data_IF_062132524264
#
_entry.id   IF_062132524264
#
_cell.length_a   1.000
_cell.length_b   1.000
_cell.length_c   1.000
_cell.angle_alpha   90.00
_cell.angle_beta   90.00
_cell.angle_gamma   90.00
#
_symmetry.space_group_name_H-M   'P 1'
#
loop_
_entity.id
_entity.type
_entity.pdbx_description
1 polymer ?
#
# COMPACT_ATOMS: atom_id res chain seq x y z
N UNK A 1 8.10 -4.43 -9.86
CA UNK A 1 9.30 -3.79 -9.46
C UNK A 1 10.02 -4.93 -8.76
N UNK A 2 11.22 -3.68 -8.60
CA UNK A 2 12.76 -4.89 -7.79
C UNK A 2 12.66 -4.11 -6.74
N UNK A 3 12.35 -4.30 -5.24
CA UNK A 3 12.87 -3.26 -4.26
C UNK A 3 13.85 -4.24 -3.63
N UNK A 4 14.94 -2.69 -3.41
CA UNK A 4 16.33 -3.34 -2.16
C UNK A 4 15.53 -3.12 -0.70
N UNK A 5 15.27 -3.45 0.17
CA UNK A 5 15.08 -3.34 1.55
C UNK A 5 16.65 -3.34 2.37
N UNK A 6 17.35 -2.12 2.77
CA UNK A 6 18.46 -2.45 3.85
C UNK A 6 17.61 -2.23 5.19
N UNK A 7 18.75 -3.24 6.00
CA UNK A 7 17.56 -3.11 7.48
C UNK A 7 18.02 -1.76 7.93
N UNK A 8 18.52 -0.79 7.85
CA UNK A 8 18.81 0.97 8.29
C UNK A 8 18.09 1.85 7.25
N UNK A 9 17.16 1.36 6.00
CA UNK A 9 16.11 2.00 5.97
C UNK A 9 14.75 2.55 6.95
N UNK A 10 14.62 3.89 6.70
CA UNK A 10 13.51 4.09 6.78
C UNK A 10 11.95 3.47 6.56
N UNK A 11 11.02 3.31 7.10
CA UNK A 11 9.96 2.76 6.63
C UNK A 11 9.38 3.65 5.45
N UNK A 12 9.31 5.02 5.88
CA UNK A 12 9.29 5.85 4.91
C UNK A 12 10.14 5.49 3.86
N UNK A 13 11.19 5.47 3.52
CA UNK A 13 11.62 5.28 2.10
C UNK A 13 11.44 3.74 1.83
N UNK A 14 10.64 3.14 1.65
CA UNK A 14 10.18 1.65 1.36
C UNK A 14 8.60 2.37 1.14
N UNK A 15 7.88 2.95 1.50
CA UNK A 15 6.32 3.71 1.28
C UNK A 15 6.82 4.74 -0.34
N UNK A 16 8.19 5.02 0.22
CA UNK A 16 8.04 6.29 -1.14
C UNK A 16 8.51 5.31 -2.67
N UNK A 17 9.78 3.93 -2.44
CA UNK A 17 10.02 3.02 -3.53
C UNK A 17 8.49 2.52 -3.81
N UNK A 18 7.23 2.20 -3.06
CA UNK A 18 6.34 1.01 -3.60
C UNK A 18 5.51 2.21 -3.99
N UNK A 19 5.28 3.45 -3.42
CA UNK A 19 4.19 4.42 -4.47
C UNK A 19 5.36 4.62 -5.83
N UNK A 20 6.29 5.00 -6.12
CA UNK A 20 7.35 5.73 -7.12
C UNK A 20 6.90 4.23 -8.27
N UNK A 21 5.97 3.17 -7.57
CA UNK A 21 5.79 2.09 -8.78
C UNK A 21 4.04 1.74 -9.11
N UNK A 22 3.63 2.64 -7.93
CA UNK A 22 2.07 2.80 -7.75
C UNK A 22 1.71 3.68 -7.45
N UNK A 23 1.78 4.64 -8.41
CA UNK A 23 1.08 5.74 -7.89
C UNK A 23 -0.11 6.27 -6.86
N UNK A 24 -0.90 5.48 -6.75
CA UNK A 24 -2.32 5.30 -6.49
C UNK A 24 -2.61 4.49 -5.66
N UNK A 25 -1.40 4.18 -5.28
CA UNK A 25 -1.52 2.73 -3.87
C UNK A 25 -0.33 3.14 -3.07
N UNK A 26 -0.55 3.34 -1.54
CA UNK A 26 0.78 3.55 -0.97
C UNK A 26 0.67 2.41 0.26
N UNK A 27 2.26 1.87 0.88
CA UNK A 27 1.88 1.18 2.47
C UNK A 27 1.77 1.72 3.34
N UNK A 28 1.02 1.20 4.64
CA UNK A 28 1.23 1.59 5.82
C UNK A 28 1.83 0.08 6.59
N UNK A 29 2.35 0.53 7.69
CA UNK A 29 3.41 -0.49 9.04
C UNK A 29 2.42 -0.63 10.12
N UNK A 30 2.34 -1.78 10.20
CA UNK A 30 1.49 -2.14 11.55
C UNK A 30 2.22 -3.18 12.53
N UNK A 31 2.01 -3.23 13.69
CA UNK A 31 2.68 -4.01 14.91
C UNK A 31 1.92 -4.87 14.63
N UNK A 32 1.21 -5.75 13.78
CA UNK A 32 0.43 -6.61 13.68
C UNK A 32 -0.32 -7.24 12.44
N UNK A 33 -0.21 -8.41 12.39
CA UNK A 33 -1.28 -8.52 11.13
C UNK A 33 -2.83 -8.10 11.27
N UNK A 34 -3.51 -7.63 10.08
CA UNK A 34 -5.22 -7.64 10.28
C UNK A 34 -5.74 -8.77 10.18
N UNK A 35 -7.32 -8.88 10.72
CA UNK A 35 -7.70 -10.28 10.98
C UNK A 35 -8.51 -10.45 9.23
N UNK A 36 -8.88 -11.39 8.86
CA UNK A 36 -9.57 -11.86 7.42
C UNK A 36 -10.47 -10.98 7.43
N UNK A 37 -9.95 -10.17 5.91
CA UNK A 37 -11.32 -9.29 5.68
C UNK A 37 -11.67 -7.82 6.38
N UNK A 38 -10.39 -7.71 7.80
CA UNK A 38 -10.60 -6.56 8.01
C UNK A 38 -9.37 -5.88 8.30
N UNK A 39 -9.23 -4.40 8.77
CA UNK A 39 -8.19 -3.63 8.84
C UNK A 39 -7.55 -4.06 10.05
N UNK A 40 -6.39 -3.98 10.10
CA UNK A 40 -5.56 -3.49 11.50
C UNK A 40 -6.10 -1.60 12.08
N UNK A 41 -6.70 -1.40 13.07
CA UNK A 41 -7.10 -0.66 13.67
C UNK A 41 -5.48 0.80 13.42
N UNK A 42 -5.79 1.65 13.51
CA UNK A 42 -5.16 2.77 13.06
C UNK A 42 -4.22 2.66 13.89
N UNK A 43 -4.63 2.59 15.54
CA UNK A 43 -3.19 2.55 16.70
C UNK A 43 -2.59 1.94 16.74
N UNK A 44 -3.03 0.72 15.76
CA UNK A 44 -1.69 -0.39 15.89
C UNK A 44 -0.39 0.51 14.55
N UNK A 45 -0.14 1.19 13.98
CA UNK A 45 0.77 1.73 12.93
C UNK A 45 1.56 1.94 13.76
N UNK A 46 2.73 1.94 12.83
CA UNK A 46 4.02 2.57 13.22
C UNK A 46 3.96 3.80 12.26
N UNK A 47 4.94 4.34 13.41
CA UNK A 47 5.36 5.29 12.99
C UNK A 47 6.85 5.33 11.66
N UNK A 48 6.54 5.81 10.22
CA UNK A 48 7.76 5.54 9.01
C UNK A 48 8.62 6.31 9.40
N UNK A 49 9.07 6.99 10.21
CA UNK A 49 10.50 7.77 10.96
C UNK A 49 11.61 6.52 11.34
N UNK A 50 10.33 5.19 11.19
CA UNK A 50 11.56 4.30 12.43
C UNK A 50 12.01 3.19 11.25
N UNK A 51 13.02 2.45 11.86
CA UNK A 51 13.84 1.91 10.80
C UNK A 51 13.44 0.45 10.60
N UNK A 52 13.98 -0.17 9.56
CA UNK A 52 13.55 -1.61 9.37
C UNK A 52 13.89 -2.29 10.38
N UNK A 53 15.68 -2.02 11.03
CA UNK A 53 16.09 -2.83 11.86
C UNK A 53 14.93 -2.61 13.22
N UNK A 54 14.63 -1.63 13.11
CA UNK A 54 14.20 -1.61 14.52
C UNK A 54 12.42 -2.31 14.64
N UNK A 55 11.83 -2.64 13.51
CA UNK A 55 10.64 -3.29 13.66
C UNK A 55 11.10 -4.88 13.36
N UNK A 56 12.53 -5.15 13.32
CA UNK A 56 12.67 -7.10 12.89
C UNK A 56 14.28 -6.60 12.90
N UNK A 57 14.98 -7.17 14.24
CA UNK A 57 16.26 -7.05 14.38
C UNK A 57 16.87 -8.10 13.59
N UNK A 58 16.45 -9.18 13.49
CA UNK A 58 16.74 -10.37 12.36
C UNK A 58 16.88 -9.66 11.51
N UNK A 59 16.76 -9.15 10.71
CA UNK A 59 16.23 -8.94 9.06
C UNK A 59 17.40 -8.39 8.70
N UNK A 60 18.35 -9.03 7.53
CA UNK A 60 19.64 -8.35 7.08
C UNK A 60 18.79 -7.84 5.38
N UNK A 61 19.64 -7.36 4.73
CA UNK A 61 19.17 -6.85 3.35
C UNK A 61 18.31 -7.41 2.86
N UNK A 62 17.85 -7.46 1.76
CA UNK A 62 16.52 -8.59 1.47
C UNK A 62 16.25 -7.46 0.15
N UNK A 63 16.26 -8.31 -1.08
CA UNK A 63 15.40 -8.14 -2.09
C UNK A 63 13.95 -8.27 -2.43
N UNK A 64 13.26 -7.80 -2.44
CA UNK A 64 11.96 -8.33 -2.89
C UNK A 64 11.25 -8.23 -4.12
N UNK A 65 11.06 -9.12 -5.12
CA UNK A 65 10.18 -8.56 -6.45
C UNK A 65 9.09 -8.93 -6.38
N UNK A 66 8.00 -7.40 -6.97
CA UNK A 66 6.99 -7.31 -6.69
C UNK A 66 6.53 -6.96 -8.31
N UNK A 67 6.17 -8.18 -8.87
CA UNK A 67 5.03 -8.07 -10.01
C UNK A 67 4.27 -7.33 -9.51
N UNK A 68 3.35 -7.00 -11.69
CA UNK A 68 2.20 -6.16 -11.07
C UNK A 68 1.04 -6.70 -11.14
N UNK A 69 1.08 -8.36 -11.44
CA UNK A 69 0.35 -9.23 -11.06
C UNK A 69 0.22 -9.85 -9.87
N UNK A 70 1.09 -9.13 -8.94
CA UNK A 70 0.93 -9.75 -7.63
C UNK A 70 -0.13 -9.15 -6.62
N UNK A 71 -1.32 -10.09 -6.06
CA UNK A 71 -2.31 -9.71 -5.76
C UNK A 71 -1.99 -8.80 -4.07
N UNK A 72 -2.59 -7.93 -3.41
CA UNK A 72 -2.52 -7.35 -2.34
C UNK A 72 -2.35 -8.64 -1.55
N UNK A 73 -3.07 -9.62 -0.88
CA UNK A 73 -2.75 -10.56 -0.12
C UNK A 73 -1.07 -11.39 -0.27
N UNK A 74 -1.20 -11.71 -1.52
CA UNK A 74 0.63 -12.12 -1.85
C UNK A 74 1.68 -11.01 -1.31
N UNK A 75 1.60 -9.95 -1.57
CA UNK A 75 2.40 -8.52 -0.91
C UNK A 75 2.41 -8.73 0.36
N UNK A 76 1.03 -8.57 1.28
CA UNK A 76 1.42 -8.96 2.43
C UNK A 76 1.80 -9.92 2.62
N UNK A 77 1.91 -11.47 2.45
CA UNK A 77 2.19 -12.66 2.76
C UNK A 77 3.57 -12.32 3.08
N UNK A 78 4.45 -12.17 1.69
CA UNK A 78 5.86 -11.98 1.19
C UNK A 78 6.40 -11.08 2.26
N UNK A 79 5.84 -9.82 2.75
CA UNK A 79 6.27 -8.95 3.98
C UNK A 79 6.27 -9.42 4.83
N UNK A 80 4.92 -10.29 5.05
CA UNK A 80 5.61 -10.95 6.65
C UNK A 80 6.14 -12.26 7.02
N UNK A 81 6.17 -12.89 5.92
CA UNK A 81 7.29 -13.88 5.76
C UNK A 81 8.72 -13.55 5.73
N UNK A 82 8.89 -13.31 4.95
CA UNK A 82 10.60 -13.17 4.72
C UNK A 82 10.87 -11.80 4.88
N UNK A 83 10.39 -10.93 5.43
CA UNK A 83 10.63 -9.69 6.47
C UNK A 83 10.34 -9.35 7.64
N UNK A 84 9.22 -10.28 8.20
CA UNK A 84 8.58 -10.19 9.35
C UNK A 84 7.86 -8.56 9.77
N UNK A 85 7.70 -8.70 8.75
CA UNK A 85 6.92 -6.79 8.83
C UNK A 85 4.94 -6.48 8.11
N UNK A 86 4.11 -6.29 9.11
CA UNK A 86 3.15 -6.70 8.65
C UNK A 86 2.69 -4.91 8.31
N UNK A 87 2.17 -5.48 6.79
CA UNK A 87 1.72 -4.04 5.64
C UNK A 87 0.37 -4.01 5.68
N UNK A 88 -0.14 -2.95 5.21
CA UNK A 88 -1.75 -2.61 4.60
C UNK A 88 -1.48 -1.94 3.34
N UNK A 89 -1.77 -2.34 1.98
CA UNK A 89 -1.84 -1.73 1.01
C UNK A 89 -3.39 -0.51 0.83
N UNK A 90 -3.22 0.64 0.52
CA UNK A 90 -4.18 2.03 0.62
C UNK A 90 -4.62 2.42 -0.64
N UNK A 91 -5.35 2.22 -0.96
CA UNK A 91 -6.04 3.01 -2.28
C UNK A 91 -6.62 4.56 -2.51
N UNK A 92 -6.08 5.34 -3.32
CA UNK A 92 -6.52 6.54 -3.14
C UNK A 92 -7.60 6.49 -4.03
N UNK A 93 -8.25 7.42 -3.56
CA UNK A 93 -9.89 7.73 -4.00
C UNK A 93 -10.43 9.22 -3.83
N UNK A 94 -9.67 9.70 -4.77
CA UNK A 94 -9.57 11.50 -5.22
C UNK A 94 -9.02 11.86 -3.62
N UNK A 95 -9.30 12.45 -2.44
CA UNK A 95 -8.81 12.93 -1.64
C UNK A 95 -8.17 12.18 -0.16
N UNK A 96 -8.50 11.25 -0.53
CA UNK A 96 -8.70 10.05 0.68
C UNK A 96 -8.19 9.10 -0.04
N UNK A 97 -7.38 7.90 1.28
CA UNK A 97 -6.81 6.68 1.06
C UNK A 97 -7.80 5.84 1.67
N UNK A 98 -8.09 4.68 0.95
CA UNK A 98 -8.94 3.61 1.45
C UNK A 98 -8.39 2.27 1.30
N UNK A 99 -8.40 1.64 2.38
CA UNK A 99 -8.27 0.04 2.90
C UNK A 99 -7.99 -0.83 1.79
N UNK A 100 -7.54 -1.73 1.81
CA UNK A 100 -7.91 -2.67 0.30
C UNK A 100 -8.26 -4.00 0.79
N UNK A 101 -8.64 -4.82 2.29
CA UNK A 101 -8.80 -5.95 2.92
C UNK A 101 -9.62 -6.43 2.00
N UNK A 102 -11.25 -5.90 1.96
CA UNK A 102 -11.93 -6.41 0.92
C UNK A 102 -11.73 -6.83 -0.61
N UNK A 103 -10.85 -5.85 -0.97
CA UNK A 103 -10.61 -6.49 -2.39
C UNK A 103 -8.80 -6.96 -2.60
N UNK A 104 -8.32 -7.74 -1.39
CA UNK A 104 -6.93 -8.02 -1.09
C UNK A 104 -6.79 -9.22 -1.67
N UNK A 105 -7.50 -9.65 -3.26
CA UNK A 105 -7.21 -10.54 -4.26
C UNK A 105 -7.19 -10.38 -5.43
N UNK A 106 -7.09 -8.74 -5.55
CA UNK A 106 -6.99 -7.57 -6.72
C UNK A 106 -5.61 -7.90 -6.72
N UNK A 107 -5.09 -7.77 -7.94
CA UNK A 107 -3.63 -7.40 -8.39
C UNK A 107 -3.47 -6.16 -7.96
N UNK A 108 -2.46 -5.77 -7.54
CA UNK A 108 -1.33 -4.63 -7.48
C UNK A 108 -1.75 -3.75 -8.50
N UNK A 109 -1.38 -4.25 -9.90
CA UNK A 109 -1.82 -3.35 -11.22
C UNK A 109 -3.30 -3.00 -11.39
N UNK A 110 -4.80 -3.86 -10.71
CA UNK A 110 -5.71 -3.59 -10.66
C UNK A 110 -6.34 -2.87 -9.48
N UNK A 111 -5.57 -2.60 -8.62
CA UNK A 111 -5.70 -1.81 -7.39
C UNK A 111 -5.38 -0.66 -7.90
N UNK A 112 -3.95 -0.63 -8.39
CA UNK A 112 -3.78 0.90 -8.85
C UNK A 112 -4.21 1.56 -9.93
N UNK A 113 -4.57 0.73 -10.63
CA UNK A 113 -5.44 1.63 -12.01
C UNK A 113 -7.03 1.93 -11.65
N UNK A 114 -7.92 1.55 -10.33
CA UNK A 114 -9.31 1.85 -9.78
C UNK A 114 -8.80 2.93 -9.33
N UNK A 115 -7.54 3.11 -8.67
CA UNK A 115 -7.25 4.30 -7.60
C UNK A 115 -7.03 5.57 -8.50
N UNK A 116 -6.49 5.24 -9.64
CA UNK A 116 -6.25 6.47 -10.74
C UNK A 116 -7.36 6.59 -11.49
N UNK A 117 -8.32 5.97 -11.91
CA UNK A 117 -9.68 6.18 -12.17
C UNK A 117 -10.67 7.15 -11.13
N UNK A 118 -11.11 6.35 -10.11
CA UNK A 118 -11.78 7.23 -9.05
C UNK A 118 -10.48 8.88 -8.49
N UNK A 119 -9.33 8.82 -8.74
CA UNK A 119 -8.81 9.97 -8.63
C UNK A 119 -9.36 10.71 -9.24
N UNK A 120 -8.96 10.50 -10.67
CA UNK A 120 -8.98 11.36 -12.04
C UNK A 120 -10.62 11.90 -11.93
N UNK A 121 -11.29 11.25 -11.73
CA UNK A 121 -12.83 11.26 -12.07
C UNK A 121 -13.38 12.40 -10.58
N UNK A 122 -12.63 12.14 -8.76
CA UNK A 122 -13.00 12.53 -7.93
C UNK A 122 -12.36 14.18 -8.20
N UNK A 123 -11.52 14.44 -8.68
CA UNK A 123 -10.64 15.42 -8.75
C UNK A 123 -10.80 16.38 -10.05
N UNK A 124 -11.54 16.01 -10.84
CA UNK A 124 -12.37 16.87 -12.05
C UNK A 124 -13.36 18.25 -11.74
N UNK A 125 -13.43 19.15 -12.14
CA UNK A 125 -14.00 20.31 -11.54
C UNK A 125 -15.54 20.33 -12.16
N UNK A 126 -16.21 20.98 -11.90
CA UNK A 126 -17.45 20.98 -12.33
C UNK A 126 -17.98 21.27 -13.92
N UNK A 127 -16.73 21.95 -14.33
CA UNK A 127 -16.58 22.24 -15.56
C UNK A 127 -16.56 20.98 -16.51
N UNK A 128 -16.01 20.28 -15.56
CA UNK A 128 -15.42 18.95 -16.92
C UNK A 128 -16.43 17.60 -16.49
N UNK A 129 -16.95 17.72 -15.69
CA UNK A 129 -18.40 16.71 -15.23
C UNK A 129 -19.46 17.31 -16.18
N UNK A 130 -19.74 15.69 -16.94
CA UNK A 130 -20.82 16.29 -17.74
C UNK A 130 -22.27 16.19 -16.71
N UNK A 131 -22.54 17.08 -16.49
CA UNK A 131 -23.64 17.38 -15.51
C UNK A 131 -24.28 16.07 -14.78
N UNK A 132 -23.60 15.99 -14.17
CA UNK A 132 -24.16 15.25 -13.71
C UNK A 132 -23.33 15.00 -12.30
N UNK A 133 -23.53 15.14 -12.79
CA UNK A 133 -22.75 15.12 -11.60
C UNK A 133 -22.40 13.40 -11.49
N UNK A 134 -22.17 12.99 -11.50
CA UNK A 134 -21.97 11.90 -11.30
C UNK A 134 -21.27 11.41 -11.06
N UNK A 135 -20.65 11.34 -10.83
CA UNK A 135 -19.99 11.47 -9.99
C UNK A 135 -19.63 10.98 -9.48
N UNK A 136 -19.10 10.43 -9.69
CA UNK A 136 -18.90 9.59 -9.37
C UNK A 136 -18.93 9.19 -8.42
#
# INVERSE_FOLDING_TARGET
>A
MKMHIHHDDTLELVQRSFSAAFPFLKLEFFNRPHDKGRPTEKQFMLNTKRTIDSCNPKLTDAMVMIPTAMTVQELESVFQERLGLYIQVFRKSGGVWLETTATDDWSLFKQNEEGQELSVHNNSTPEDLPDYHEQP
#
